data_IF_811988496416
#
_entry.id   IF_811988496416
#
_cell.length_a   1.000
_cell.length_b   1.000
_cell.length_c   1.000
_cell.angle_alpha   90.00
_cell.angle_beta   90.00
_cell.angle_gamma   90.00
#
_symmetry.space_group_name_H-M   'P 1'
#
loop_
_entity.id
_entity.type
_entity.pdbx_description
1 polymer ?
#
# COMPACT_ATOMS: atom_id res chain seq x y z
N UNK A 1 6.94 19.25 -4.99
CA UNK A 1 5.71 20.78 -4.50
C UNK A 1 4.96 19.62 -3.16
N UNK A 2 5.47 19.83 -2.42
CA UNK A 2 4.43 19.30 -1.20
C UNK A 2 3.22 19.61 -1.31
N UNK A 3 2.23 19.15 -1.59
CA UNK A 3 0.97 18.77 -1.11
C UNK A 3 0.71 18.80 0.30
N UNK A 4 0.19 19.78 1.14
CA UNK A 4 -0.02 19.81 2.54
C UNK A 4 -1.07 18.39 2.58
N UNK A 5 -1.32 17.62 3.65
CA UNK A 5 -2.22 16.85 4.25
C UNK A 5 -2.74 17.59 4.72
N UNK A 6 -3.92 17.98 3.93
CA UNK A 6 -5.59 18.82 4.87
C UNK A 6 -5.82 16.90 6.05
N UNK A 7 -5.30 17.54 7.12
CA UNK A 7 -6.03 16.43 7.47
C UNK A 7 -7.34 17.66 8.41
N UNK A 8 -8.38 17.38 7.73
CA UNK A 8 -9.18 17.65 8.17
C UNK A 8 -10.06 16.68 9.63
N UNK A 9 -9.11 16.95 11.00
CA UNK A 9 -9.71 16.52 12.18
C UNK A 9 -10.66 17.62 12.65
N UNK A 10 -12.10 17.24 12.40
CA UNK A 10 -13.37 17.72 12.56
C UNK A 10 -14.28 17.07 12.70
N UNK A 11 -14.81 16.17 13.25
CA UNK A 11 -15.83 15.76 13.94
C UNK A 11 -14.98 13.52 14.35
N UNK A 12 -15.28 13.18 15.27
CA UNK A 12 -14.85 12.08 15.69
C UNK A 12 -16.63 11.09 15.49
N UNK A 13 -16.33 10.84 14.10
CA UNK A 13 -17.99 10.52 13.73
C UNK A 13 -17.49 8.92 12.64
N UNK A 14 -18.37 8.05 13.13
CA UNK A 14 -18.32 6.90 12.19
C UNK A 14 -18.08 7.72 11.17
N UNK A 15 -18.74 8.03 10.08
CA UNK A 15 -19.01 8.52 8.77
C UNK A 15 -17.29 9.07 8.57
N UNK A 16 -16.86 9.95 9.36
CA UNK A 16 -15.64 10.81 8.64
C UNK A 16 -14.40 9.67 8.98
N UNK A 17 -14.52 8.46 10.37
CA UNK A 17 -13.46 7.80 9.85
C UNK A 17 -13.74 6.65 8.69
N UNK A 18 -14.88 6.23 8.20
CA UNK A 18 -14.60 5.73 6.80
C UNK A 18 -15.07 6.70 5.63
N UNK A 19 -14.88 7.71 5.82
CA UNK A 19 -14.17 8.86 4.52
C UNK A 19 -12.76 8.64 4.81
N UNK A 20 -12.22 8.67 5.97
CA UNK A 20 -10.88 8.99 5.57
C UNK A 20 -10.08 7.66 5.47
N UNK A 21 -10.62 6.55 5.76
CA UNK A 21 -10.42 5.33 5.27
C UNK A 21 -10.29 4.97 3.90
N UNK A 22 -11.51 5.50 3.00
CA UNK A 22 -11.59 5.62 1.50
C UNK A 22 -10.65 6.57 1.11
N UNK A 23 -10.40 8.04 1.76
CA UNK A 23 -9.16 8.74 0.85
C UNK A 23 -8.09 8.41 0.88
N UNK A 24 -7.95 7.45 2.23
CA UNK A 24 -6.62 6.85 2.48
C UNK A 24 -5.73 6.13 1.50
N UNK A 25 -7.48 4.93 1.12
CA UNK A 25 -6.93 3.65 -0.24
C UNK A 25 -6.74 4.34 -1.12
N UNK A 26 -7.66 5.52 -1.64
CA UNK A 26 -7.53 6.27 -3.33
C UNK A 26 -5.93 6.72 -3.18
N UNK A 27 -5.77 7.36 -1.96
CA UNK A 27 -4.17 7.81 -2.11
C UNK A 27 -3.05 6.96 -2.28
N UNK A 28 -3.15 5.95 -1.61
CA UNK A 28 -2.08 4.65 -1.72
C UNK A 28 -2.04 4.13 -3.32
N UNK A 29 -3.79 3.80 -3.69
CA UNK A 29 -3.80 3.74 -5.09
C UNK A 29 -3.35 4.59 -6.03
N UNK A 30 -3.16 5.79 -5.99
CA UNK A 30 -2.55 7.02 -6.70
C UNK A 30 -1.03 7.06 -6.35
N UNK A 31 -0.29 6.96 -5.15
CA UNK A 31 1.03 7.48 -4.88
C UNK A 31 1.70 6.24 -4.57
N UNK A 32 0.99 4.85 -5.01
CA UNK A 32 1.85 3.87 -4.56
C UNK A 32 2.77 3.24 -6.03
N UNK A 33 2.62 3.60 -6.91
CA UNK A 33 3.93 3.40 -7.81
C UNK A 33 5.28 3.74 -7.42
N UNK A 34 5.44 4.64 -6.41
CA UNK A 34 6.61 5.60 -6.18
C UNK A 34 6.47 5.44 -4.82
N UNK A 35 6.21 4.48 -4.29
CA UNK A 35 6.27 4.12 -2.90
C UNK A 35 8.05 3.43 -2.44
N UNK A 36 8.54 3.87 -1.80
CA UNK A 36 9.29 3.21 -1.19
C UNK A 36 9.28 1.89 0.06
N UNK A 37 10.23 1.27 0.21
CA UNK A 37 9.72 -0.34 1.51
C UNK A 37 9.27 0.85 2.43
N UNK A 38 10.20 1.73 3.21
CA UNK A 38 9.12 2.48 3.64
C UNK A 38 8.08 3.32 3.72
N UNK A 39 7.06 3.59 2.99
CA UNK A 39 6.91 4.07 2.53
C UNK A 39 5.53 3.21 2.44
N UNK A 40 5.98 1.74 2.01
CA UNK A 40 4.49 0.43 2.19
C UNK A 40 4.49 0.28 3.62
N UNK A 41 5.45 0.20 4.71
CA UNK A 41 5.12 0.15 5.87
C UNK A 41 4.63 0.93 6.69
N UNK A 42 5.34 2.45 6.41
CA UNK A 42 3.95 3.59 7.15
C UNK A 42 2.32 3.23 6.44
N UNK A 43 2.24 3.27 5.42
CA UNK A 43 1.01 2.63 4.76
C UNK A 43 0.41 1.81 5.32
N UNK A 44 1.02 0.22 5.41
CA UNK A 44 0.62 -0.76 5.93
C UNK A 44 0.25 -0.42 8.07
N UNK A 45 1.15 0.08 8.27
CA UNK A 45 0.70 0.20 10.09
C UNK A 45 -0.50 1.32 10.16
N UNK A 46 -0.72 2.68 9.09
CA UNK A 46 -1.78 3.35 9.21
C UNK A 46 -3.16 2.82 8.60
N UNK A 47 -3.24 1.69 7.83
CA UNK A 47 -4.07 0.70 7.34
C UNK A 47 -4.80 0.05 8.25
N UNK A 48 -3.55 -0.81 9.71
CA UNK A 48 -3.89 -2.17 10.32
C UNK A 48 -5.01 -0.89 11.43
N UNK A 49 -3.99 0.77 11.96
CA UNK A 49 -4.93 1.07 12.31
C UNK A 49 -6.84 1.66 12.22
N UNK A 50 -6.31 1.92 10.81
CA UNK A 50 -8.06 1.73 10.63
C UNK A 50 -8.68 0.60 10.62
N UNK A 51 -8.34 -0.84 10.85
CA UNK A 51 -9.13 -1.72 10.55
C UNK A 51 -9.52 -1.72 12.05
N UNK A 52 -8.59 -2.02 12.89
CA UNK A 52 -8.47 -1.85 14.36
C UNK A 52 -9.53 -0.70 14.73
N UNK A 53 -9.35 0.50 14.55
CA UNK A 53 -10.89 1.67 15.41
C UNK A 53 -11.81 1.46 14.93
N UNK A 54 -12.13 1.21 13.36
CA UNK A 54 -13.34 0.43 12.97
C UNK A 54 -14.15 -0.92 13.48
N UNK A 55 -13.19 -1.87 13.57
CA UNK A 55 -13.52 -3.06 14.13
C UNK A 55 -13.90 -2.84 15.91
N UNK A 56 -12.76 -2.40 16.20
CA UNK A 56 -13.10 -2.43 17.86
C UNK A 56 -14.40 -1.32 18.23
N UNK A 57 -14.50 0.47 17.29
CA UNK A 57 -15.79 1.27 17.66
C UNK A 57 -17.04 1.08 16.69
N UNK A 58 -16.56 0.54 15.98
CA UNK A 58 -17.89 0.99 15.01
C UNK A 58 -18.62 -0.24 14.30
N UNK A 59 -18.24 -1.34 14.37
CA UNK A 59 -18.50 -2.56 13.68
C UNK A 59 -19.80 -2.69 13.59
N UNK A 60 -20.35 -2.39 15.35
CA UNK A 60 -21.72 -2.83 15.31
C UNK A 60 -22.69 -1.67 14.57
N UNK A 61 -22.13 0.09 14.51
CA UNK A 61 -22.80 0.67 13.89
C UNK A 61 -22.95 0.72 12.22
N UNK A 62 -22.09 -0.42 11.39
CA UNK A 62 -22.43 -0.03 10.01
C UNK A 62 -23.36 -0.66 9.67
N UNK A 63 -23.82 0.48 8.68
CA UNK A 63 -25.29 -0.37 7.59
C UNK A 63 -24.22 -1.47 6.48
N UNK A 64 -25.44 -1.99 6.24
CA UNK A 64 -24.81 -3.03 5.03
C UNK A 64 -24.23 -2.41 3.63
N UNK A 65 -24.77 -0.94 3.29
CA UNK A 65 -23.99 -0.58 2.16
C UNK A 65 -22.46 -0.14 2.77
N UNK A 66 -22.59 0.58 3.96
CA UNK A 66 -21.01 1.06 4.63
C UNK A 66 -19.84 -0.67 4.67
N UNK A 67 -20.95 -1.43 5.33
CA UNK A 67 -19.57 -2.38 5.10
C UNK A 67 -19.48 -3.48 3.88
N UNK A 68 -19.95 -2.87 2.58
CA UNK A 68 -20.11 -3.53 1.60
C UNK A 68 -19.03 -2.14 0.88
N UNK A 69 -19.07 -1.21 0.83
CA UNK A 69 -18.41 0.23 0.93
C UNK A 69 -16.53 -0.34 1.49
N UNK A 70 -16.76 -0.18 2.56
CA UNK A 70 -15.42 -0.98 3.51
C UNK A 70 -14.75 -2.23 2.97
N UNK A 71 -15.84 -2.72 2.48
CA UNK A 71 -14.97 -4.38 2.21
C UNK A 71 -14.18 -4.54 0.69
N UNK A 72 -14.70 -3.42 0.12
CA UNK A 72 -14.59 -3.11 -1.29
C UNK A 72 -13.24 -2.98 -1.08
N UNK A 73 -12.80 -1.58 -0.38
CA UNK A 73 -11.54 -0.89 -0.20
C UNK A 73 -10.68 -1.24 0.88
N UNK A 74 -10.90 -2.48 1.79
CA UNK A 74 -10.11 -3.39 2.21
C UNK A 74 -9.28 -4.35 0.91
N UNK A 75 -9.93 -4.60 0.04
CA UNK A 75 -9.90 -5.35 -1.21
C UNK A 75 -8.84 -5.07 -2.39
N UNK A 76 -9.17 -3.59 -2.47
CA UNK A 76 -8.56 -2.73 -3.40
C UNK A 76 -7.09 -2.01 -2.65
N UNK A 77 -6.99 -2.13 -1.20
CA UNK A 77 -5.59 -2.01 -0.71
C UNK A 77 -5.05 -3.57 -0.45
N UNK A 78 -5.17 -4.15 -0.59
CA UNK A 78 -5.02 -5.81 -0.35
C UNK A 78 -4.46 -5.89 -1.70
N UNK A 79 -4.90 -5.66 -3.08
CA UNK A 79 -4.87 -6.06 -4.12
C UNK A 79 -3.54 -5.06 -4.69
N UNK A 80 -3.58 -3.93 -3.97
CA UNK A 80 -2.04 -3.03 -4.50
C UNK A 80 -1.11 -3.59 -3.12
N UNK A 81 -0.94 -4.15 -2.42
CA UNK A 81 -0.17 -4.80 -1.63
C UNK A 81 0.24 -6.04 -2.36
N UNK A 82 -0.53 -6.86 -2.82
CA UNK A 82 0.09 -8.13 -3.77
C UNK A 82 0.55 -7.63 -4.90
N UNK A 83 0.40 -6.76 -5.42
CA UNK A 83 0.88 -6.11 -7.04
C UNK A 83 2.35 -5.58 -6.77
N UNK A 84 2.29 -5.16 -5.23
CA UNK A 84 3.87 -4.69 -4.81
C UNK A 84 4.68 -5.96 -4.54
N UNK A 85 4.28 -6.54 -4.06
CA UNK A 85 4.96 -8.20 -3.75
C UNK A 85 5.71 -8.66 -4.78
N UNK A 86 4.22 -8.67 -5.80
CA UNK A 86 5.14 -9.37 -6.97
C UNK A 86 5.85 -9.10 -8.01
N UNK A 87 5.73 -7.41 -7.75
CA UNK A 87 7.03 -6.39 -8.83
C UNK A 87 8.36 -6.47 -7.79
N UNK A 88 8.57 -6.42 -6.72
CA UNK A 88 9.55 -6.61 -5.50
C UNK A 88 10.31 -8.10 -6.01
N UNK A 89 9.22 -9.07 -6.61
CA UNK A 89 10.00 -10.56 -6.49
C UNK A 89 10.75 -10.66 -7.83
N UNK A 90 9.71 -9.96 -9.07
CA UNK A 90 10.13 -10.25 -10.53
C UNK A 90 11.65 -8.46 -10.40
N UNK A 91 11.56 -8.05 -9.70
CA UNK A 91 12.82 -7.09 -9.86
C UNK A 91 14.21 -7.82 -8.94
N UNK A 92 13.77 -8.88 -7.83
CA UNK A 92 14.58 -9.88 -7.61
C UNK A 92 15.54 -10.35 -7.80
N UNK A 93 14.35 -11.15 -9.06
CA UNK A 93 14.92 -12.29 -10.15
C UNK A 93 15.85 -11.30 -11.00
N UNK A 94 15.01 -10.41 -11.63
CA UNK A 94 15.54 -10.05 -12.73
C UNK A 94 16.99 -9.05 -12.29
N UNK A 95 17.42 -8.74 -11.27
CA UNK A 95 18.83 -8.43 -10.56
C UNK A 95 19.47 -9.20 -10.58
N UNK A 96 19.24 -10.33 -10.18
CA UNK A 96 20.07 -12.19 -9.71
C UNK A 96 20.78 -12.21 -11.28
N UNK A 97 19.46 -12.28 -11.98
CA UNK A 97 20.24 -12.85 -13.50
C UNK A 97 21.27 -11.83 -13.99
N UNK A 98 20.94 -10.47 -14.29
CA UNK A 98 21.65 -9.33 -14.73
C UNK A 98 22.74 -9.63 -13.69
N UNK A 99 22.94 -9.53 -12.35
CA UNK A 99 24.42 -9.75 -11.65
C UNK A 99 25.22 -11.28 -12.40
N UNK A 100 24.26 -12.17 -12.19
CA UNK A 100 25.08 -13.75 -13.19
C UNK A 100 25.81 -13.45 -14.59
N UNK A 101 25.04 -12.82 -15.17
CA UNK A 101 25.59 -12.65 -16.80
C UNK A 101 26.60 -11.44 -16.52
N UNK A 102 26.59 -10.10 -15.56
CA UNK A 102 27.80 -9.30 -16.42
C UNK A 102 28.95 -10.11 -15.37
N UNK A 103 28.67 -10.82 -14.01
CA UNK A 103 29.79 -11.83 -13.83
C UNK A 103 30.89 -12.56 -14.69
N UNK A 104 29.63 -13.43 -15.76
CA UNK A 104 29.96 -14.18 -16.57
C UNK A 104 31.00 -13.60 -17.93
N UNK A 105 30.38 -12.55 -18.44
CA UNK A 105 31.03 -11.19 -19.69
C UNK A 105 33.00 -11.01 -19.04
N UNK A 106 32.89 -10.56 -17.55
CA UNK A 106 33.66 -10.09 -16.92
C UNK A 106 35.00 -11.26 -16.58
N UNK A 107 34.44 -12.53 -16.39
CA UNK A 107 35.30 -13.34 -16.75
C UNK A 107 35.92 -13.86 -18.09
N UNK A 108 34.77 -13.97 -19.08
CA UNK A 108 35.38 -14.45 -20.32
C UNK A 108 36.27 -13.12 -21.26
N UNK A 109 36.19 -12.06 -20.74
CA UNK A 109 37.44 -10.63 -20.85
C UNK A 109 38.46 -11.41 -20.75
N UNK A 110 38.76 -12.00 -19.25
CA UNK A 110 39.91 -11.09 -18.41
C UNK A 110 40.67 -12.68 -18.89
N UNK A 111 40.16 -13.54 -19.29
CA UNK A 111 41.23 -15.05 -20.41
C UNK A 111 41.65 -14.62 -21.65
N UNK A 112 41.30 -13.41 -22.26
CA UNK A 112 41.99 -12.48 -23.84
C UNK A 112 43.64 -11.91 -23.18
#
# INVERSE_FOLDING_TARGET
MFAVLVLCACNDSKETYLIDFNSFVEDVKTESPNYTEEDWNAANTKYDKFITIIDEQFSEQLTPEEKMNLSKQKGIYQALKLKNKAKQAKDSIENEIKQRVTETEDMQEGIE
#
